data_IF_443670603804
#
_entry.id   IF_443670603804
#
_cell.length_a   1.000
_cell.length_b   1.000
_cell.length_c   1.000
_cell.angle_alpha   90.00
_cell.angle_beta   90.00
_cell.angle_gamma   90.00
#
_symmetry.space_group_name_H-M   'P 1'
#
loop_
_entity.id
_entity.type
_entity.pdbx_description
1 polymer ?
#
# COMPACT_ATOMS: atom_id res chain seq x y z
N UNK A 1 -15.60 0.07 1.70
CA UNK A 1 -15.55 0.36 -0.26
C UNK A 1 -14.01 0.66 -0.06
N UNK A 2 -13.98 -0.47 -1.10
CA UNK A 2 -12.70 -1.38 -1.69
C UNK A 2 -12.21 0.12 -2.57
N UNK A 3 -10.49 0.23 -2.35
CA UNK A 3 -9.04 1.62 -2.87
C UNK A 3 -8.61 0.50 -3.80
N UNK A 4 -8.61 1.42 -4.88
CA UNK A 4 -7.90 0.43 -5.99
C UNK A 4 -6.95 1.58 -6.75
N UNK A 5 -5.88 1.54 -7.03
CA UNK A 5 -4.60 2.55 -7.44
C UNK A 5 -4.48 1.64 -8.85
N UNK A 6 -3.94 3.01 -9.76
CA UNK A 6 -3.89 2.50 -11.08
C UNK A 6 -2.11 3.50 -11.29
N UNK A 7 -1.10 2.37 -10.76
CA UNK A 7 0.30 2.66 -11.11
C UNK A 7 0.63 3.06 -12.03
N UNK A 8 0.94 4.34 -12.76
CA UNK A 8 1.41 4.86 -14.33
C UNK A 8 2.48 4.85 -14.28
N UNK A 9 3.87 5.29 -13.41
CA UNK A 9 5.03 5.83 -12.99
C UNK A 9 5.58 5.27 -11.81
N UNK A 10 6.79 6.23 -11.26
CA UNK A 10 7.32 5.87 -10.17
C UNK A 10 6.74 6.27 -8.96
N UNK A 11 6.47 5.24 -8.07
CA UNK A 11 6.57 5.53 -7.22
C UNK A 11 7.12 5.34 -5.77
N UNK A 12 8.01 6.39 -5.03
CA UNK A 12 8.95 6.24 -4.76
C UNK A 12 9.39 7.00 -3.33
N UNK A 13 9.77 6.56 -1.61
CA UNK A 13 9.30 6.95 -0.65
C UNK A 13 7.73 7.21 -0.18
N UNK A 14 7.46 8.38 0.59
CA UNK A 14 6.13 8.05 0.87
C UNK A 14 4.88 7.51 -0.48
N UNK A 15 5.44 8.00 -1.57
CA UNK A 15 4.43 7.45 -2.80
C UNK A 15 4.85 6.02 -2.69
N UNK A 16 5.51 4.77 -2.46
CA UNK A 16 5.40 3.84 -2.57
C UNK A 16 4.48 3.39 -1.25
N UNK A 17 4.69 3.90 0.23
CA UNK A 17 3.75 4.37 0.62
C UNK A 17 2.16 4.13 0.51
N UNK A 18 2.23 5.00 0.23
CA UNK A 18 0.32 5.71 -0.43
C UNK A 18 0.27 4.42 -1.39
N UNK A 19 0.99 3.57 -2.05
CA UNK A 19 0.34 2.60 -3.01
C UNK A 19 0.04 1.20 -2.03
N UNK A 20 0.75 1.37 -1.12
CA UNK A 20 0.75 0.35 -0.18
C UNK A 20 -0.84 0.36 0.45
N UNK A 21 -1.44 1.88 0.52
CA UNK A 21 -2.46 1.93 1.29
C UNK A 21 -3.64 1.18 0.64
N UNK A 22 -3.62 1.09 -0.54
CA UNK A 22 -4.84 0.58 -1.39
C UNK A 22 -4.94 -0.76 -1.21
N UNK A 23 -6.63 -1.37 -1.63
CA UNK A 23 -6.06 -2.78 -1.59
C UNK A 23 -5.76 -3.53 -2.68
N UNK A 24 -6.41 -2.70 -3.49
CA UNK A 24 -5.87 -3.13 -4.42
C UNK A 24 -4.86 -2.78 -5.59
N UNK A 25 -3.96 -2.90 -6.20
CA UNK A 25 -2.53 -2.15 -6.94
C UNK A 25 -2.49 -3.05 -8.34
N UNK A 26 -2.45 -1.83 -8.91
CA UNK A 26 -2.41 -2.37 -10.81
C UNK A 26 -1.20 -1.34 -11.31
N UNK A 27 -0.03 -2.05 -11.89
CA UNK A 27 0.99 -1.34 -11.99
C UNK A 27 1.15 -1.37 -13.81
N UNK A 28 1.57 0.04 -14.21
CA UNK A 28 2.56 -0.15 -15.36
C UNK A 28 3.57 -0.49 -15.49
N UNK A 29 4.39 -1.54 -16.60
CA UNK A 29 5.04 -2.36 -16.38
C UNK A 29 6.46 -1.73 -17.51
N UNK A 30 5.72 -1.20 -18.15
CA UNK A 30 6.97 -0.39 -19.71
C UNK A 30 7.71 0.56 -18.76
N UNK A 31 7.33 1.13 -17.40
CA UNK A 31 7.68 2.77 -17.15
C UNK A 31 7.18 2.48 -15.78
N UNK A 32 8.75 3.26 -15.07
CA UNK A 32 8.41 3.13 -13.55
C UNK A 32 8.75 2.15 -12.80
N UNK A 33 9.16 2.13 -11.00
CA UNK A 33 9.59 1.26 -9.82
C UNK A 33 8.97 1.95 -8.98
N UNK A 34 8.58 0.77 -7.89
CA UNK A 34 8.56 0.84 -6.58
C UNK A 34 9.76 0.81 -5.51
N UNK A 35 9.94 1.98 -4.94
CA UNK A 35 11.34 2.29 -4.41
C UNK A 35 11.29 3.36 -2.61
N UNK A 36 11.87 2.51 -1.78
CA UNK A 36 12.28 2.85 -0.28
C UNK A 36 13.32 4.07 -0.86
N UNK A 37 13.85 5.07 -0.77
CA UNK A 37 15.09 5.90 -0.78
C UNK A 37 15.52 6.15 0.32
N UNK A 38 14.87 5.93 1.65
CA UNK A 38 15.11 6.37 2.65
C UNK A 38 16.51 6.03 3.25
N UNK A 39 16.80 4.80 2.58
CA UNK A 39 18.31 4.07 3.01
C UNK A 39 18.91 4.97 2.20
N UNK A 40 19.00 5.30 1.16
CA UNK A 40 19.65 6.41 0.25
C UNK A 40 19.84 7.50 0.70
N UNK A 41 18.90 7.88 1.52
CA UNK A 41 19.34 9.76 1.78
C UNK A 41 19.45 9.50 3.35
N UNK A 42 19.42 8.72 4.42
CA UNK A 42 20.12 8.00 5.23
C UNK A 42 18.64 8.50 6.20
N UNK A 43 17.81 7.90 6.03
CA UNK A 43 16.47 8.27 6.94
C UNK A 43 16.03 6.61 7.31
N UNK A 44 15.47 6.79 8.66
CA UNK A 44 14.83 5.72 9.04
C UNK A 44 13.48 5.58 8.58
N UNK A 45 12.83 4.60 8.31
CA UNK A 45 11.65 4.81 7.85
C UNK A 45 10.62 4.47 9.78
N UNK A 46 9.44 5.79 10.12
CA UNK A 46 8.95 5.75 10.75
C UNK A 46 8.09 3.69 11.26
N UNK A 47 7.70 3.88 12.38
CA UNK A 47 6.65 2.71 12.50
C UNK A 47 5.56 2.88 12.32
N UNK A 48 4.99 3.71 11.83
CA UNK A 48 3.28 3.83 11.31
C UNK A 48 3.91 3.44 9.72
N UNK A 49 4.45 3.47 8.78
CA UNK A 49 4.75 3.31 7.29
C UNK A 49 5.37 1.45 7.56
N UNK A 50 6.13 1.27 8.56
CA UNK A 50 6.81 0.05 8.86
C UNK A 50 5.75 -0.98 9.12
N UNK A 51 4.43 -0.69 9.63
CA UNK A 51 3.91 -1.77 10.03
C UNK A 51 2.64 -1.94 8.96
N UNK A 52 2.67 -1.22 7.73
CA UNK A 52 1.59 -0.92 6.66
C UNK A 52 2.62 -2.14 5.76
N UNK A 53 4.20 -1.87 5.70
CA UNK A 53 4.71 -2.58 5.14
C UNK A 53 5.14 -4.07 5.25
N UNK A 54 5.16 -4.01 6.65
CA UNK A 54 5.14 -5.68 7.26
C UNK A 54 3.72 -6.19 6.92
N UNK A 55 2.89 -5.59 6.59
CA UNK A 55 1.24 -6.30 6.73
C UNK A 55 1.47 -6.97 4.69
N UNK A 56 1.62 -5.63 4.16
CA UNK A 56 1.53 -5.76 2.37
C UNK A 56 2.82 -6.56 1.66
N UNK A 57 3.78 -6.51 2.38
CA UNK A 57 4.82 -7.24 1.78
C UNK A 57 5.03 -8.86 2.39
N UNK A 58 4.87 -9.42 2.04
CA UNK A 58 4.40 -10.80 3.07
C UNK A 58 5.95 -11.65 3.15
N UNK A 59 6.23 -11.92 1.73
CA UNK A 59 7.34 -12.37 1.81
C UNK A 59 9.04 -11.76 3.14
N UNK A 60 9.49 -12.12 3.50
CA UNK A 60 10.43 -11.63 4.23
C UNK A 60 11.68 -11.51 3.54
N UNK A 61 12.25 -12.06 2.54
CA UNK A 61 12.83 -11.69 1.44
C UNK A 61 12.98 -10.47 0.71
N UNK A 62 11.32 -10.22 0.90
CA UNK A 62 10.78 -9.19 -0.67
C UNK A 62 11.02 -7.80 0.54
N UNK A 63 10.64 -8.09 2.02
CA UNK A 63 10.72 -6.76 2.67
C UNK A 63 12.31 -6.49 3.03
N UNK A 64 13.55 -7.34 2.69
CA UNK A 64 14.82 -7.20 3.20
C UNK A 64 14.97 -6.54 1.31
N UNK A 65 14.43 -6.53 0.33
CA UNK A 65 14.99 -6.19 -0.93
C UNK A 65 14.07 -4.52 -0.92
N UNK A 66 13.03 -4.64 -0.27
CA UNK A 66 12.50 -3.22 -0.48
C UNK A 66 13.11 -2.38 0.46
N UNK A 67 13.29 -2.84 1.95
CA UNK A 67 13.53 -1.88 2.82
C UNK A 67 15.03 -1.79 3.02
N UNK A 68 16.08 -2.83 2.90
CA UNK A 68 17.39 -3.47 3.59
C UNK A 68 18.48 -2.91 2.52
N UNK A 69 17.84 -3.36 1.20
CA UNK A 69 18.87 -3.12 0.13
C UNK A 69 18.31 -2.17 -0.91
N UNK A 70 17.16 -1.61 -0.44
CA UNK A 70 16.96 -0.13 -1.28
C UNK A 70 16.29 -0.64 -2.44
N UNK A 71 15.88 -1.43 -2.96
CA UNK A 71 15.77 -2.66 -4.67
C UNK A 71 15.28 -1.39 -4.99
N UNK A 72 15.39 -1.03 -6.76
CA UNK A 72 14.29 -0.69 -7.41
C UNK A 72 13.80 -2.01 -7.87
N UNK A 73 12.07 -2.06 -7.60
CA UNK A 73 11.02 -3.06 -7.47
C UNK A 73 10.04 -2.34 -9.08
N UNK A 74 10.42 -3.27 -10.07
CA UNK A 74 9.80 -2.74 -10.98
C UNK A 74 8.38 -3.59 -11.24
N UNK A 75 7.33 -3.71 -12.18
CA UNK A 75 5.96 -4.23 -11.94
C UNK A 75 6.21 -5.34 -12.42
N UNK A 76 6.79 -6.00 -13.02
CA UNK A 76 7.27 -7.72 -13.04
C UNK A 76 7.20 -8.19 -11.47
N UNK A 77 8.36 -7.47 -11.18
CA UNK A 77 8.74 -8.36 -9.76
C UNK A 77 7.94 -7.78 -8.79
N UNK A 78 7.54 -6.88 -8.90
CA UNK A 78 6.17 -6.45 -8.03
C UNK A 78 4.92 -7.29 -7.73
N UNK A 79 4.78 -7.84 -9.50
CA UNK A 79 3.73 -8.85 -9.37
C UNK A 79 4.28 -10.16 -8.91
N UNK A 80 5.55 -10.52 -8.75
CA UNK A 80 6.08 -12.17 -8.30
C UNK A 80 6.05 -11.92 -6.99
N UNK A 81 6.42 -11.02 -6.29
CA UNK A 81 6.52 -10.47 -4.53
C UNK A 81 5.03 -10.70 -4.00
N UNK A 82 3.40 -10.18 -4.93
CA UNK A 82 2.62 -10.05 -4.74
C UNK A 82 1.89 -8.98 -4.18
N UNK A 83 3.04 -7.65 -4.30
CA UNK A 83 2.35 -6.67 -3.89
C UNK A 83 1.71 -5.45 -5.02
N UNK A 84 1.64 -5.98 -6.27
CA UNK A 84 1.05 -5.82 -7.52
C UNK A 84 -0.08 -6.70 -8.04
N UNK A 85 -1.61 -6.58 -8.29
CA UNK A 85 -2.29 -7.67 -8.57
C UNK A 85 -2.19 -7.99 -10.18
N UNK A 86 -1.28 -6.90 -10.77
CA UNK A 86 -0.96 -6.85 -12.24
C UNK A 86 -0.38 -6.23 -13.01
N UNK A 87 0.61 -5.95 -13.92
CA UNK A 87 1.32 -5.20 -14.88
C UNK A 87 0.57 -5.04 -15.91
N UNK A 88 0.33 -3.99 -16.54
CA UNK A 88 -0.22 -3.68 -17.98
C UNK A 88 0.81 -2.91 -18.42
N UNK A 89 0.81 -2.91 -20.33
CA UNK A 89 1.95 -2.23 -21.22
C UNK A 89 1.91 -0.87 -21.36
N UNK A 90 1.13 -0.02 -20.61
CA UNK A 90 0.94 1.13 -21.13
C UNK A 90 -0.05 1.98 -20.59
N UNK A 91 -0.23 3.25 -19.91
CA UNK A 91 -0.81 4.16 -18.81
C UNK A 91 -2.11 4.19 -18.77
N UNK A 92 -2.58 3.85 -20.11
CA UNK A 92 -4.54 3.94 -20.43
C UNK A 92 -4.77 2.60 -19.86
N UNK A 93 -3.97 1.76 -20.59
CA UNK A 93 -4.32 -0.03 -20.08
C UNK A 93 -4.47 -0.28 -18.77
N UNK A 94 -3.53 -0.11 -17.89
CA UNK A 94 -3.35 0.27 -16.43
C UNK A 94 -4.48 1.22 -15.79
N UNK A 95 -4.92 1.99 -16.06
CA UNK A 95 -6.06 2.63 -16.12
C UNK A 95 -7.52 1.82 -16.31
N UNK A 96 -7.81 1.64 -17.42
CA UNK A 96 -8.67 0.88 -17.88
C UNK A 96 -8.73 -0.35 -16.98
N UNK A 97 -7.95 -0.96 -16.86
CA UNK A 97 -8.01 -2.39 -15.85
C UNK A 97 -8.24 -2.11 -14.47
N UNK A 98 -7.89 -0.55 -13.96
CA UNK A 98 -8.32 -0.54 -12.90
C UNK A 98 -9.81 -0.48 -12.69
N UNK A 99 -10.89 0.58 -13.34
CA UNK A 99 -11.72 0.52 -13.23
C UNK A 99 -12.49 -0.60 -14.11
N UNK A 100 -12.05 -1.50 -14.78
CA UNK A 100 -12.37 -3.08 -14.78
C UNK A 100 -12.64 -3.76 -13.29
N UNK A 101 -11.72 -3.57 -12.74
CA UNK A 101 -11.69 -4.58 -11.48
C UNK A 101 -12.60 -3.25 -10.40
N UNK A 102 -12.63 -2.83 -10.40
CA UNK A 102 -13.47 -1.30 -9.72
C UNK A 102 -15.71 -1.89 -10.44
N UNK A 103 -15.80 -2.04 -11.46
CA UNK A 103 -17.10 -2.17 -12.34
C UNK A 103 -17.13 -3.96 -11.59
N UNK A 104 -16.03 -4.88 -11.86
CA UNK A 104 -16.72 -6.05 -10.94
C UNK A 104 -16.81 -6.22 -9.72
N UNK A 105 -15.65 -5.33 -8.76
CA UNK A 105 -16.39 -5.40 -7.36
C UNK A 105 -17.13 -5.25 -7.08
N UNK A 106 -18.07 -4.18 -7.71
CA UNK A 106 -19.60 -3.23 -7.72
C UNK A 106 -20.32 -4.04 -7.67
N UNK A 107 -20.35 -4.92 -9.22
CA UNK A 107 -21.56 -5.71 -9.64
C UNK A 107 -21.65 -7.26 -8.69
N UNK A 108 -20.51 -7.50 -7.41
CA UNK A 108 -20.80 -8.16 -6.56
C UNK A 108 -21.94 -8.18 -5.60
N UNK A 109 -22.45 -7.01 -5.48
CA UNK A 109 -23.28 -6.41 -4.49
C UNK A 109 -23.37 -6.77 -3.13
N UNK A 110 -22.18 -6.75 -2.45
CA UNK A 110 -22.03 -7.23 -1.11
C UNK A 110 -21.93 -5.92 -0.26
N UNK A 111 -22.39 -5.86 0.82
CA UNK A 111 -22.55 -4.73 2.08
C UNK A 111 -20.65 -4.47 2.15
N UNK A 112 -21.52 -3.06 1.78
CA UNK A 112 -19.94 -2.19 1.44
C UNK A 112 -19.64 -2.04 3.18
N UNK A 113 -19.93 -2.56 4.29
CA UNK A 113 -20.07 -2.07 5.58
C UNK A 113 -19.19 -3.38 6.04
N UNK A 114 -19.59 -4.56 5.60
CA UNK A 114 -18.73 -5.60 5.84
C UNK A 114 -17.65 -5.78 5.14
N UNK A 115 -17.72 -5.10 3.94
CA UNK A 115 -15.92 -5.38 3.57
C UNK A 115 -15.29 -4.11 4.31
N UNK A 116 -15.19 -3.33 5.03
CA UNK A 116 -15.10 -1.70 5.77
C UNK A 116 -14.71 -2.35 6.84
N UNK A 117 -15.31 -3.32 7.32
CA UNK A 117 -15.04 -3.87 8.84
C UNK A 117 -14.18 -5.19 8.87
N UNK A 118 -14.45 -5.90 7.81
CA UNK A 118 -13.47 -7.01 7.32
C UNK A 118 -12.00 -6.36 6.78
N UNK A 119 -11.84 -4.90 6.17
CA UNK A 119 -10.52 -4.80 5.87
C UNK A 119 -10.38 -4.22 7.25
N UNK A 120 -10.63 -3.20 8.34
CA UNK A 120 -10.32 -3.53 9.37
C UNK A 120 -9.58 -4.11 10.57
N UNK A 121 -10.00 -5.28 10.09
CA UNK A 121 -9.74 -6.43 11.27
C UNK A 121 -8.67 -7.03 10.18
N UNK A 122 -8.49 -7.49 8.84
CA UNK A 122 -7.23 -7.69 8.22
C UNK A 122 -5.80 -6.71 8.75
N UNK A 123 -5.79 -5.38 8.44
CA UNK A 123 -5.41 -4.42 8.79
C UNK A 123 -4.96 -3.89 10.43
N UNK A 124 -5.71 -4.66 10.93
CA UNK A 124 -5.97 -4.40 12.96
C UNK A 124 -4.44 -3.94 12.94
N UNK A 125 -3.44 -4.19 12.69
CA UNK A 125 -1.88 -4.18 13.03
C UNK A 125 -1.33 -2.79 12.51
N UNK A 126 -2.15 -2.15 11.68
CA UNK A 126 -1.99 -1.14 10.90
C UNK A 126 -2.45 0.01 11.64
N UNK A 127 -3.50 -0.30 12.06
CA UNK A 127 -3.94 1.06 12.61
C UNK A 127 -4.24 0.78 13.81
N UNK A 128 -3.79 0.39 14.55
CA UNK A 128 -3.24 0.51 16.52
C UNK A 128 -2.72 1.88 16.80
N UNK A 129 -3.33 2.97 17.31
CA UNK A 129 -3.26 4.02 17.12
C UNK A 129 -1.74 4.50 17.64
N UNK A 130 -0.93 3.37 18.46
CA UNK A 130 -0.26 3.21 19.11
C UNK A 130 1.23 3.20 17.76
N UNK A 131 0.78 2.98 16.51
CA UNK A 131 1.66 3.01 15.70
C UNK A 131 2.08 4.03 15.10
N UNK A 132 0.87 4.59 14.48
CA UNK A 132 0.54 6.39 13.94
C UNK A 132 1.47 7.14 14.74
N UNK A 133 1.70 7.39 15.75
CA UNK A 133 2.87 8.33 16.10
C UNK A 133 2.02 9.73 16.18
N UNK A 134 0.61 9.68 15.99
CA UNK A 134 -0.14 10.65 16.32
C UNK A 134 -0.52 10.63 17.82
N UNK A 135 -0.49 11.28 19.14
CA UNK A 135 -0.38 11.41 20.38
C UNK A 135 -2.36 11.58 20.30
N UNK A 136 -2.88 10.67 21.06
CA UNK A 136 -4.15 10.63 21.74
C UNK A 136 -4.26 12.12 22.24
N UNK A 137 -5.04 13.31 21.33
CA UNK A 137 -5.93 14.52 21.88
C UNK A 137 -6.42 14.30 22.53
N UNK A 138 -7.68 13.06 22.53
CA UNK A 138 -8.81 12.79 23.48
C UNK A 138 -8.00 11.97 24.74
N UNK A 139 -6.46 12.02 25.15
CA UNK A 139 -6.53 11.90 26.76
C UNK A 139 -5.97 12.97 26.80
N UNK A 140 -5.97 14.21 26.75
CA UNK A 140 -5.37 15.54 27.23
C UNK A 140 -6.95 16.60 27.75
N UNK A 141 -8.05 15.14 26.66
CA UNK A 141 -8.99 16.29 27.68
C UNK A 141 -9.75 15.15 29.14
N UNK A 142 -9.79 13.95 29.26
CA UNK A 142 -9.57 13.05 30.58
C UNK A 142 -8.55 13.80 31.50
N UNK A 143 -7.69 14.06 31.41
CA UNK A 143 -6.87 14.38 32.22
C UNK A 143 -6.79 15.73 32.85
N UNK A 144 -7.86 16.75 32.05
CA UNK A 144 -8.11 17.58 32.79
C UNK A 144 -9.87 17.90 33.37
N UNK A 145 -10.39 16.69 33.51
CA UNK A 145 -11.64 16.23 34.39
C UNK A 145 -10.94 15.82 35.76
#
# INVERSE_FOLDING_TARGET
>A
MPTIIAVTGHAVATGFIFVLTHDYIIMRRDRGFLHFSELDIGLVIAEGPMSLIRAKIGAPKDRRLAVLRGGKITASMAVEMGIVDSARDGAKETLEAAMKLGIELVERKWDGHVYAENRKMLLGNVWDWKHVGLVDEEKKVASQL
#
